data_IF_256245898678
#
_entry.id   IF_256245898678
#
_cell.length_a   1.000
_cell.length_b   1.000
_cell.length_c   1.000
_cell.angle_alpha   90.00
_cell.angle_beta   90.00
_cell.angle_gamma   90.00
#
_symmetry.space_group_name_H-M   'P 1'
#
loop_
_entity.id
_entity.type
_entity.pdbx_description
1 polymer ?
#
# COMPACT_ATOMS: atom_id res chain seq x y z
N UNK A 1 -37.40 21.67 -5.53
CA UNK A 1 -36.48 21.46 -6.21
C UNK A 1 -35.36 21.34 -5.71
N UNK A 2 -34.81 20.61 -4.85
CA UNK A 2 -33.64 20.86 -3.90
C UNK A 2 -32.34 19.83 -3.74
N UNK A 3 -32.23 19.09 -4.73
CA UNK A 3 -31.46 18.11 -4.76
C UNK A 3 -30.31 17.94 -6.25
N UNK A 4 -30.78 18.81 -6.87
CA UNK A 4 -29.74 18.25 -8.02
C UNK A 4 -28.23 18.54 -8.05
N UNK A 5 -27.74 19.64 -7.31
CA UNK A 5 -26.50 19.81 -7.02
C UNK A 5 -25.36 18.63 -6.11
N UNK A 6 -26.16 18.56 -5.26
CA UNK A 6 -25.66 17.27 -4.45
C UNK A 6 -25.43 16.14 -4.87
N UNK A 7 -26.94 15.77 -5.87
CA UNK A 7 -26.66 14.29 -6.54
C UNK A 7 -25.56 14.34 -7.53
N UNK A 8 -25.07 15.49 -8.15
CA UNK A 8 -24.76 15.90 -9.71
C UNK A 8 -23.14 16.10 -9.34
N UNK A 9 -22.58 15.85 -7.70
CA UNK A 9 -21.49 15.68 -6.56
C UNK A 9 -21.43 14.36 -6.53
N UNK A 10 -22.06 13.65 -6.74
CA UNK A 10 -21.98 12.38 -6.20
C UNK A 10 -22.11 11.56 -6.93
N UNK A 11 -22.79 11.93 -8.50
CA UNK A 11 -22.51 11.39 -10.02
C UNK A 11 -21.15 11.35 -10.08
N UNK A 12 -20.57 12.59 -10.26
CA UNK A 12 -19.07 12.91 -10.25
C UNK A 12 -18.11 12.31 -10.15
N UNK A 13 -18.36 12.40 -8.30
CA UNK A 13 -17.56 11.44 -7.29
C UNK A 13 -17.51 9.92 -7.73
N UNK A 14 -18.65 9.71 -7.93
CA UNK A 14 -19.03 8.30 -8.55
C UNK A 14 -18.16 7.54 -9.73
N UNK A 15 -18.67 8.73 -10.67
CA UNK A 15 -17.54 8.57 -12.14
C UNK A 15 -15.78 8.58 -12.56
N UNK A 16 -15.76 9.29 -11.88
CA UNK A 16 -14.27 9.68 -11.83
C UNK A 16 -13.74 8.65 -10.58
N UNK A 17 -14.31 8.33 -9.78
CA UNK A 17 -13.86 7.60 -8.57
C UNK A 17 -12.48 8.40 -7.97
N UNK A 18 -12.77 9.76 -7.58
CA UNK A 18 -12.13 10.85 -7.47
C UNK A 18 -12.89 11.66 -6.24
N UNK A 19 -12.17 11.02 -4.52
CA UNK A 19 -12.91 12.07 -3.38
C UNK A 19 -11.87 12.50 -2.35
N UNK A 20 -11.81 13.89 -3.07
CA UNK A 20 -11.23 14.85 -2.21
C UNK A 20 -11.93 15.49 -1.13
N UNK A 21 -11.46 14.64 -0.06
CA UNK A 21 -12.47 15.40 1.72
C UNK A 21 -11.98 16.70 1.87
N UNK A 22 -11.22 17.53 1.07
CA UNK A 22 -10.75 19.06 1.26
C UNK A 22 -11.58 19.52 0.64
N UNK A 23 -12.10 19.20 -0.78
CA UNK A 23 -12.46 20.48 -1.61
C UNK A 23 -14.10 20.04 -1.33
N UNK A 24 -14.80 19.04 -0.86
CA UNK A 24 -15.91 18.49 -0.57
C UNK A 24 -16.23 19.21 0.59
N UNK A 25 -15.28 19.56 1.87
CA UNK A 25 -16.08 20.50 2.34
C UNK A 25 -16.67 22.04 1.90
N UNK A 26 -15.39 22.71 1.27
CA UNK A 26 -15.96 24.12 0.31
C UNK A 26 -16.74 24.06 -0.35
N UNK A 27 -16.85 22.92 -1.28
CA UNK A 27 -18.18 22.45 -1.92
C UNK A 27 -19.28 22.06 -1.64
N UNK A 28 -19.49 21.41 0.04
CA UNK A 28 -20.85 21.51 0.64
C UNK A 28 -21.10 22.78 1.23
N UNK A 29 -20.04 23.76 1.43
CA UNK A 29 -20.58 24.94 1.87
C UNK A 29 -21.49 25.36 1.11
N UNK A 30 -20.41 25.52 -0.53
CA UNK A 30 -21.41 26.67 -1.37
C UNK A 30 -22.78 25.84 -1.80
N UNK A 31 -23.02 24.54 -1.64
CA UNK A 31 -24.09 23.81 -1.99
C UNK A 31 -25.31 24.72 -0.69
N UNK A 32 -24.61 24.52 0.27
CA UNK A 32 -26.15 24.47 1.30
C UNK A 32 -26.17 26.38 1.23
N UNK A 33 -25.13 27.03 1.03
CA UNK A 33 -25.38 28.62 0.79
C UNK A 33 -26.50 28.92 -0.63
N UNK A 34 -26.46 27.81 -1.36
CA UNK A 34 -27.16 27.37 -2.82
C UNK A 34 -28.63 27.17 -2.62
N UNK A 35 -29.05 26.11 -1.46
CA UNK A 35 -29.54 25.96 -1.14
C UNK A 35 -30.67 27.16 -0.44
N UNK A 36 -29.93 27.73 0.35
CA UNK A 36 -30.61 28.71 1.65
C UNK A 36 -30.86 30.05 0.31
N UNK A 37 -29.99 30.34 -0.17
CA UNK A 37 -30.37 31.44 -1.21
C UNK A 37 -31.70 31.25 -2.37
N UNK A 38 -31.82 29.91 -2.49
CA UNK A 38 -33.40 29.06 -2.90
C UNK A 38 -34.37 28.71 -2.40
N UNK A 39 -34.21 28.51 -0.89
CA UNK A 39 -35.41 28.18 0.28
C UNK A 39 -35.90 29.89 0.62
N UNK A 40 -36.07 30.35 -0.36
CA UNK A 40 -37.09 31.53 0.32
C UNK A 40 -38.65 31.33 0.85
N UNK A 41 -38.37 32.16 1.66
CA UNK A 41 -40.12 32.49 2.88
C UNK A 41 -41.39 32.55 1.75
N UNK A 42 -42.56 32.07 2.01
CA UNK A 42 -43.88 32.48 1.37
C UNK A 42 -44.11 34.07 1.46
N UNK A 43 -43.51 34.16 -0.23
CA UNK A 43 -44.23 35.94 -0.40
C UNK A 43 -42.75 36.56 -1.33
N UNK A 44 -42.06 36.56 -1.25
CA UNK A 44 -40.75 37.08 -2.08
C UNK A 44 -40.39 36.42 -2.90
N UNK A 45 -40.30 36.93 -4.43
CA UNK A 45 -39.79 36.76 -5.69
C UNK A 45 -38.44 36.12 -5.73
N UNK A 46 -38.70 35.12 -6.10
CA UNK A 46 -36.91 34.20 -6.38
C UNK A 46 -35.93 35.10 -6.95
N UNK A 47 -34.78 35.21 -6.34
CA UNK A 47 -34.07 35.91 -7.02
C UNK A 47 -33.74 35.27 -8.61
N UNK A 48 -33.01 36.36 -9.14
CA UNK A 48 -32.69 35.61 -10.46
C UNK A 48 -31.48 34.64 -10.53
N UNK A 49 -31.55 33.74 -11.44
CA UNK A 49 -30.22 32.61 -11.39
C UNK A 49 -29.04 33.26 -11.69
N UNK A 50 -28.63 34.59 -12.46
CA UNK A 50 -27.48 34.96 -12.03
C UNK A 50 -26.76 35.65 -10.88
N UNK A 51 -27.96 36.53 -10.28
CA UNK A 51 -27.57 36.85 -9.06
C UNK A 51 -26.96 36.06 -7.67
N UNK A 52 -27.72 34.53 -8.38
CA UNK A 52 -27.39 33.27 -7.30
C UNK A 52 -25.83 32.99 -7.51
N UNK A 53 -25.48 33.27 -8.77
CA UNK A 53 -24.44 32.89 -9.46
C UNK A 53 -23.20 33.54 -8.84
N UNK A 54 -23.32 34.99 -9.16
CA UNK A 54 -22.79 35.91 -8.11
C UNK A 54 -22.35 35.62 -7.16
N UNK A 55 -23.14 35.59 -6.07
CA UNK A 55 -23.25 35.14 -4.61
C UNK A 55 -22.46 34.14 -4.64
N UNK A 56 -22.37 32.93 -4.93
CA UNK A 56 -21.91 31.68 -4.79
C UNK A 56 -20.11 31.74 -5.25
N UNK A 57 -19.86 32.79 -6.40
CA UNK A 57 -18.96 32.85 -6.84
C UNK A 57 -17.80 33.39 -6.05
N UNK A 58 -18.50 34.23 -5.45
CA UNK A 58 -17.83 35.04 -4.74
C UNK A 58 -17.51 34.67 -3.31
N UNK A 59 -18.39 33.78 -3.02
CA UNK A 59 -18.50 33.15 -1.89
C UNK A 59 -17.44 31.84 -2.03
N UNK A 60 -17.09 31.57 -3.07
CA UNK A 60 -15.96 30.41 -3.23
C UNK A 60 -14.61 30.85 -3.42
N UNK A 61 -14.60 32.05 -4.18
CA UNK A 61 -12.96 32.94 -4.02
C UNK A 61 -12.99 33.73 -2.20
N UNK A 62 -13.77 33.36 -1.93
CA UNK A 62 -13.70 34.01 -0.41
C UNK A 62 -12.74 32.87 0.14
N UNK A 63 -13.56 31.38 -0.32
CA UNK A 63 -13.03 30.41 0.52
C UNK A 63 -11.37 30.01 -0.05
N UNK A 64 -11.47 30.65 -1.22
CA UNK A 64 -9.47 29.85 -1.80
C UNK A 64 -9.02 31.20 -1.82
N UNK A 65 -9.34 32.42 -0.73
CA UNK A 65 -8.25 33.06 -0.68
C UNK A 65 -7.27 33.59 -1.31
N UNK A 66 -8.11 33.89 -2.77
CA UNK A 66 -6.87 34.38 -3.64
C UNK A 66 -5.60 33.10 -4.30
N UNK A 67 -5.48 31.86 -3.65
CA UNK A 67 -5.17 30.51 -3.95
C UNK A 67 -5.96 30.50 -5.43
N UNK A 68 -5.49 29.76 -6.30
CA UNK A 68 -5.88 29.15 -7.65
C UNK A 68 -6.31 27.84 -7.36
N UNK A 69 -7.55 27.40 -7.87
CA UNK A 69 -8.24 26.15 -7.81
C UNK A 69 -6.88 24.99 -7.20
N UNK A 70 -6.20 25.00 -8.62
CA UNK A 70 -5.25 23.56 -8.39
C UNK A 70 -4.29 23.66 -6.84
N UNK A 71 -4.31 24.84 -6.23
CA UNK A 71 -3.61 24.55 -4.73
C UNK A 71 -4.38 24.21 -3.56
N UNK A 72 -6.37 24.84 -3.71
CA UNK A 72 -7.30 24.50 -2.79
C UNK A 72 -7.40 22.66 -2.90
N UNK A 73 -6.98 22.08 -3.85
CA UNK A 73 -6.96 20.22 -3.95
C UNK A 73 -6.41 19.85 -3.56
N UNK A 74 -6.33 18.54 -3.24
CA UNK A 74 -5.33 17.67 -2.22
C UNK A 74 -4.00 17.94 -3.48
N UNK A 75 -2.74 18.18 -3.42
CA UNK A 75 -2.08 18.09 -4.25
C UNK A 75 -1.52 17.30 -4.94
N UNK A 76 -2.18 15.58 -4.49
CA UNK A 76 -1.69 14.25 -4.94
C UNK A 76 -2.67 13.99 -6.33
N UNK A 77 -3.68 15.22 -6.59
CA UNK A 77 -4.66 14.94 -7.47
C UNK A 77 -3.62 15.55 -8.51
N UNK A 78 -2.75 16.71 -9.01
CA UNK A 78 -2.11 17.20 -9.60
C UNK A 78 -0.58 16.86 -9.62
N UNK A 79 -0.39 16.12 -8.78
CA UNK A 79 1.29 15.61 -9.11
C UNK A 79 1.77 15.31 -10.50
N UNK A 80 2.56 15.47 -11.35
CA UNK A 80 2.55 14.86 -12.60
C UNK A 80 3.23 13.91 -12.31
N UNK A 81 3.11 13.10 -13.30
CA UNK A 81 3.29 11.47 -13.58
C UNK A 81 2.58 10.56 -12.22
N UNK A 82 2.13 10.78 -11.56
CA UNK A 82 0.83 10.41 -10.54
C UNK A 82 -0.37 10.30 -11.40
N UNK A 83 -0.87 9.04 -11.52
CA UNK A 83 -2.10 8.51 -11.75
C UNK A 83 -2.79 7.29 -10.34
N UNK A 84 -3.88 8.02 -9.82
CA UNK A 84 -4.10 7.66 -8.28
C UNK A 84 -4.67 6.08 -8.84
N UNK A 85 -5.32 5.84 -10.29
CA UNK A 85 -6.50 5.00 -10.64
C UNK A 85 -5.47 3.82 -11.32
N UNK A 86 -4.40 4.38 -12.05
CA UNK A 86 -2.95 3.72 -12.47
C UNK A 86 -1.75 2.93 -10.98
N UNK A 87 -1.29 4.32 -10.18
CA UNK A 87 -0.57 3.56 -9.54
C UNK A 87 -0.80 3.05 -8.05
N UNK A 88 -2.26 3.32 -8.16
CA UNK A 88 -3.12 2.11 -6.46
C UNK A 88 -2.00 2.62 -5.96
N UNK A 89 -2.14 3.65 -4.71
CA UNK A 89 -1.28 4.13 -3.58
C UNK A 89 -2.07 3.11 -2.54
N UNK A 90 -1.77 2.07 -2.51
CA UNK A 90 -2.47 1.10 -1.92
C UNK A 90 -2.02 1.24 -0.28
N UNK A 91 -3.47 1.14 0.53
CA UNK A 91 -2.84 1.30 2.57
C UNK A 91 -2.42 -0.26 2.36
N UNK A 92 -1.14 -0.33 2.57
CA UNK A 92 -0.61 -1.56 3.12
C UNK A 92 -1.46 -1.83 4.33
N UNK A 93 -1.73 -1.72 5.41
CA UNK A 93 -2.80 -1.78 5.84
C UNK A 93 -3.96 -2.64 5.24
N UNK A 94 -4.89 -2.36 4.59
CA UNK A 94 -6.07 -2.97 3.88
C UNK A 94 -5.81 -4.05 2.89
N UNK A 95 -4.52 -3.72 2.16
CA UNK A 95 -3.87 -4.94 0.93
C UNK A 95 -3.18 -5.75 1.59
N UNK A 96 -2.32 -5.52 2.23
CA UNK A 96 -1.37 -6.21 2.78
C UNK A 96 -1.76 -6.75 4.31
N UNK A 97 -1.37 -6.16 5.07
CA UNK A 97 -1.44 -6.45 6.56
C UNK A 97 -2.88 -7.01 6.54
N UNK A 98 -4.35 -6.34 6.31
CA UNK A 98 -5.65 -6.85 6.68
C UNK A 98 -6.18 -8.08 5.49
N UNK A 99 -5.35 -7.50 4.14
CA UNK A 99 -5.47 -8.38 3.47
C UNK A 99 -5.29 -10.16 3.40
N UNK A 100 -3.44 -10.09 2.54
CA UNK A 100 -3.12 -11.53 2.19
C UNK A 100 -2.18 -11.93 3.78
N UNK A 101 -1.83 -11.37 4.91
CA UNK A 101 -1.41 -11.51 6.16
C UNK A 101 -2.47 -12.19 6.97
N UNK A 102 -3.65 -11.12 7.09
CA UNK A 102 -4.70 -11.98 7.80
C UNK A 102 -5.30 -13.07 7.64
N UNK A 103 -5.24 -13.55 5.76
CA UNK A 103 -5.75 -14.80 5.83
C UNK A 103 -5.01 -15.74 5.64
N UNK A 104 -3.75 -15.44 5.13
CA UNK A 104 -2.43 -16.74 5.34
C UNK A 104 -2.41 -16.69 6.73
N UNK A 105 -2.37 -16.11 7.98
CA UNK A 105 -2.39 -16.18 9.44
C UNK A 105 -3.37 -17.18 9.71
N UNK A 106 -5.02 -16.91 9.09
CA UNK A 106 -5.96 -17.64 9.31
C UNK A 106 -5.95 -19.40 9.13
N UNK A 107 -5.14 -19.27 7.92
CA UNK A 107 -4.95 -20.57 7.20
C UNK A 107 -3.59 -21.86 8.50
N UNK A 108 -2.44 -20.71 8.34
CA UNK A 108 -1.54 -21.10 9.28
C UNK A 108 -1.81 -21.26 10.84
N UNK A 109 -3.19 -21.07 11.65
CA UNK A 109 -3.43 -21.28 12.84
C UNK A 109 -4.56 -22.65 12.73
N UNK A 110 -5.01 -22.60 11.25
CA UNK A 110 -5.69 -23.80 11.21
C UNK A 110 -4.95 -24.95 10.89
N UNK A 111 -3.91 -24.87 10.63
CA UNK A 111 -3.10 -25.78 10.19
C UNK A 111 -2.80 -26.36 11.47
N UNK A 112 -1.73 -25.38 12.07
CA UNK A 112 -1.37 -25.92 13.53
C UNK A 112 -2.53 -26.44 14.82
N UNK A 113 -3.31 -25.95 14.63
CA UNK A 113 -4.95 -26.48 15.63
C UNK A 113 -5.05 -27.94 14.80
N UNK A 114 -5.24 -27.86 13.57
CA UNK A 114 -5.14 -29.81 13.13
C UNK A 114 -3.89 -30.95 13.62
N UNK A 115 -2.75 -29.47 13.30
CA UNK A 115 -1.70 -30.66 14.08
C UNK A 115 -1.58 -30.90 15.68
N UNK A 116 -2.46 -30.13 16.42
CA UNK A 116 -2.36 -30.34 17.96
C UNK A 116 -0.76 -29.22 18.20
N UNK A 117 -0.39 -28.56 17.29
CA UNK A 117 1.15 -28.13 17.55
C UNK A 117 0.90 -26.39 18.00
N UNK A 118 -0.47 -25.94 18.44
CA UNK A 118 -0.66 -24.75 19.24
C UNK A 118 -0.03 -24.23 20.15
N UNK A 119 0.52 -25.50 21.38
CA UNK A 119 0.82 -25.13 22.53
C UNK A 119 2.16 -24.70 22.10
N UNK A 120 3.13 -26.03 20.98
CA UNK A 120 4.68 -25.28 20.96
C UNK A 120 5.28 -23.80 20.21
N UNK A 121 3.79 -23.62 19.35
CA UNK A 121 3.73 -22.29 18.57
C UNK A 121 3.96 -20.95 19.74
N UNK A 122 2.67 -21.29 20.76
CA UNK A 122 2.93 -20.13 21.90
C UNK A 122 4.22 -20.51 22.59
N UNK A 123 4.57 -21.17 23.03
CA UNK A 123 5.94 -21.64 23.90
C UNK A 123 7.59 -20.46 23.15
N UNK A 124 7.22 -20.84 21.89
CA UNK A 124 8.16 -19.97 20.97
C UNK A 124 7.91 -18.86 20.41
N UNK A 125 6.38 -18.35 20.45
CA UNK A 125 6.42 -16.93 20.22
C UNK A 125 6.63 -16.23 21.89
N UNK A 126 6.29 -16.69 22.47
CA UNK A 126 6.94 -15.91 24.05
C UNK A 126 8.14 -16.31 24.13
N UNK A 127 8.91 -16.54 23.89
CA UNK A 127 10.23 -16.89 23.66
C UNK A 127 11.07 -16.00 22.96
N UNK A 128 10.47 -14.85 22.00
CA UNK A 128 10.57 -14.51 21.34
C UNK A 128 11.44 -13.24 21.75
N UNK A 129 12.54 -12.61 21.89
CA UNK A 129 12.88 -11.28 22.73
C UNK A 129 12.62 -10.27 21.91
N UNK A 130 11.67 -9.31 22.28
CA UNK A 130 11.11 -8.13 22.00
C UNK A 130 11.04 -6.81 21.48
N UNK A 131 12.67 -6.78 22.36
CA UNK A 131 12.84 -5.59 22.56
C UNK A 131 13.40 -4.87 21.40
N UNK A 132 13.66 -5.35 20.36
CA UNK A 132 13.99 -5.17 18.94
C UNK A 132 12.38 -4.79 17.93
N UNK A 133 11.47 -5.82 18.19
CA UNK A 133 10.27 -5.47 18.12
C UNK A 133 9.31 -3.99 18.29
N UNK A 134 9.48 -2.77 17.09
CA UNK A 134 8.84 -1.84 17.54
C UNK A 134 7.38 -1.71 17.31
N UNK A 135 6.78 -2.70 18.63
CA UNK A 135 5.17 -3.02 19.01
C UNK A 135 5.09 -3.07 20.33
N UNK A 136 4.32 -2.72 20.99
CA UNK A 136 3.55 -2.46 22.52
C UNK A 136 3.67 -4.35 22.23
N UNK A 137 4.06 -5.16 23.21
CA UNK A 137 4.12 -6.69 23.79
C UNK A 137 2.94 -7.41 22.99
N UNK A 138 4.11 -8.15 22.38
CA UNK A 138 3.43 -9.61 21.53
C UNK A 138 2.64 -10.38 22.55
N UNK A 139 1.13 -10.30 22.77
CA UNK A 139 0.61 -10.95 23.85
C UNK A 139 -0.10 -12.25 23.23
N UNK A 140 0.67 -13.44 23.13
CA UNK A 140 0.58 -14.77 22.47
C UNK A 140 -0.58 -15.30 23.18
N UNK A 141 -1.63 -15.12 24.28
CA UNK A 141 -2.83 -15.68 24.39
C UNK A 141 -3.72 -14.69 23.66
N UNK A 142 -3.71 -13.72 23.83
CA UNK A 142 -4.45 -12.77 22.07
C UNK A 142 -4.52 -13.05 20.82
N UNK A 143 -2.98 -13.29 20.45
CA UNK A 143 -2.77 -13.61 19.06
C UNK A 143 -3.55 -14.78 18.86
N UNK A 144 -3.31 -15.89 19.45
CA UNK A 144 -3.74 -17.57 19.46
C UNK A 144 -5.43 -17.15 19.23
N UNK A 145 -5.90 -16.58 20.39
CA UNK A 145 -7.14 -17.19 20.82
C UNK A 145 -8.10 -15.83 20.06
N UNK A 146 -7.74 -15.14 19.18
CA UNK A 146 -8.21 -13.76 18.89
C UNK A 146 -7.61 -13.30 16.96
N UNK A 147 -7.59 -15.04 16.92
CA UNK A 147 -6.95 -14.38 15.12
C UNK A 147 -7.74 -13.92 13.73
N UNK A 148 -8.77 -13.60 14.21
CA UNK A 148 -9.64 -13.01 13.14
C UNK A 148 -9.61 -11.11 13.57
N UNK A 149 -9.30 -10.86 14.98
CA UNK A 149 -9.25 -9.67 15.39
C UNK A 149 -8.11 -8.96 15.46
N UNK A 150 -7.03 -9.19 14.94
CA UNK A 150 -6.05 -8.80 15.12
C UNK A 150 -6.08 -7.64 14.16
N UNK A 151 -5.19 -6.53 14.65
CA UNK A 151 -4.88 -5.17 13.92
C UNK A 151 -3.46 -4.98 13.13
N UNK A 152 -3.63 -3.94 12.36
CA UNK A 152 -2.34 -3.88 11.45
C UNK A 152 -0.77 -4.13 12.15
N UNK A 153 -0.38 -3.55 13.47
CA UNK A 153 0.69 -3.86 14.46
C UNK A 153 0.50 -5.02 14.58
N UNK A 154 -0.05 -5.90 14.89
CA UNK A 154 0.10 -7.47 14.98
C UNK A 154 0.81 -7.90 14.25
N UNK A 155 -0.44 -7.79 12.53
CA UNK A 155 0.68 -8.87 11.21
C UNK A 155 1.76 -8.19 11.46
N UNK A 156 2.37 -6.73 10.91
CA UNK A 156 3.47 -6.54 11.00
C UNK A 156 4.37 -7.03 11.72
N UNK A 157 4.02 -6.95 13.02
CA UNK A 157 5.24 -7.97 14.22
C UNK A 157 5.38 -9.25 13.48
N UNK A 158 4.27 -10.50 13.36
CA UNK A 158 4.11 -11.90 12.99
C UNK A 158 4.74 -12.05 11.75
N UNK A 159 4.78 -11.24 10.44
CA UNK A 159 5.45 -10.98 9.25
C UNK A 159 7.13 -11.19 9.78
N UNK A 160 7.56 -10.48 10.76
CA UNK A 160 8.79 -10.51 11.19
C UNK A 160 9.67 -11.53 11.59
N UNK A 161 8.92 -12.39 12.72
CA UNK A 161 8.81 -13.28 13.70
C UNK A 161 8.57 -14.69 13.08
N UNK A 162 7.91 -14.87 12.12
CA UNK A 162 7.04 -16.36 11.93
C UNK A 162 7.69 -17.04 11.21
N UNK A 163 8.90 -16.55 10.56
CA UNK A 163 9.61 -17.83 10.24
C UNK A 163 10.65 -18.62 11.23
N UNK A 164 10.98 -17.60 12.23
CA UNK A 164 11.61 -18.54 13.62
C UNK A 164 10.79 -18.83 14.34
N UNK A 165 9.44 -19.18 14.23
CA UNK A 165 8.69 -19.45 15.36
C UNK A 165 8.01 -20.63 14.50
N UNK A 166 7.68 -21.19 13.28
CA UNK A 166 7.40 -22.04 12.40
C UNK A 166 8.14 -23.26 11.54
N UNK A 167 9.22 -22.78 11.80
CA UNK A 167 10.18 -23.34 11.08
C UNK A 167 10.34 -25.24 10.24
N UNK A 168 9.36 -26.08 12.14
CA UNK A 168 9.03 -27.65 11.59
C UNK A 168 7.57 -27.40 11.89
N UNK A 169 6.71 -26.52 12.21
CA UNK A 169 5.63 -26.62 12.69
C UNK A 169 4.29 -26.66 11.55
N UNK A 170 5.13 -26.49 10.37
CA UNK A 170 3.98 -26.42 9.20
C UNK A 170 4.89 -27.13 7.92
N UNK A 171 4.28 -26.94 6.99
CA UNK A 171 4.74 -27.67 5.43
C UNK A 171 5.86 -26.63 5.14
N UNK A 172 6.42 -26.98 4.31
CA UNK A 172 7.64 -26.11 3.72
C UNK A 172 6.68 -25.01 2.75
N UNK A 173 5.83 -25.10 1.91
CA UNK A 173 5.22 -24.53 1.44
C UNK A 173 4.45 -23.04 2.33
N UNK A 174 4.39 -23.55 3.61
CA UNK A 174 3.73 -22.40 4.02
C UNK A 174 4.54 -21.78 4.83
N UNK A 175 6.18 -22.33 5.11
CA UNK A 175 7.09 -21.51 5.74
C UNK A 175 8.11 -20.71 4.29
N UNK A 176 7.98 -21.20 3.20
CA UNK A 176 8.27 -20.82 2.38
C UNK A 176 7.38 -19.11 1.86
N UNK A 177 6.36 -19.17 1.91
CA UNK A 177 4.87 -18.35 1.96
C UNK A 177 5.32 -17.54 3.20
N UNK A 178 5.49 -17.00 4.68
CA UNK A 178 5.71 -16.63 5.26
C UNK A 178 7.50 -15.66 4.97
N UNK A 179 8.18 -16.73 4.76
CA UNK A 179 9.33 -16.05 4.52
C UNK A 179 8.99 -14.81 2.82
N UNK A 180 8.71 -15.27 2.18
CA UNK A 180 8.24 -14.25 1.02
C UNK A 180 7.29 -12.77 1.78
N UNK A 181 6.60 -13.02 2.70
CA UNK A 181 5.50 -12.05 3.16
C UNK A 181 6.95 -10.97 4.39
N UNK A 182 7.75 -12.04 5.08
CA UNK A 182 8.79 -10.95 5.99
C UNK A 182 9.54 -10.00 4.75
N UNK A 183 10.05 -10.94 3.63
CA UNK A 183 10.91 -10.12 2.77
C UNK A 183 10.04 -8.92 1.88
N UNK A 184 8.64 -9.21 1.66
CA UNK A 184 7.93 -7.91 1.14
C UNK A 184 7.70 -6.88 1.66
N UNK A 185 7.34 -7.48 3.46
CA UNK A 185 7.26 -6.34 4.64
C UNK A 185 8.55 -5.19 5.00
N UNK A 186 9.50 -5.94 4.91
CA UNK A 186 10.84 -5.60 4.49
C UNK A 186 10.69 -4.22 3.80
N UNK A 187 10.84 -4.46 2.47
CA UNK A 187 10.77 -3.99 1.32
C UNK A 187 9.29 -2.70 1.23
N UNK A 188 8.07 -3.28 1.17
CA UNK A 188 7.27 -2.21 1.75
C UNK A 188 7.19 -1.21 2.84
N UNK A 189 8.03 -1.39 3.96
CA UNK A 189 8.45 -0.50 5.00
C UNK A 189 10.15 0.37 4.84
N UNK A 190 10.27 0.09 3.43
CA UNK A 190 11.48 1.34 3.25
C UNK A 190 11.02 2.11 3.05
N UNK A 191 10.75 3.05 3.38
CA UNK A 191 9.75 4.42 2.71
C UNK A 191 10.60 5.80 2.71
N UNK A 192 12.05 5.47 2.74
CA UNK A 192 13.08 6.44 2.01
C UNK A 192 14.68 5.56 1.22
N UNK A 193 14.45 6.03 0.22
CA UNK A 193 16.03 5.93 -0.47
C UNK A 193 16.77 7.07 0.24
N UNK A 194 18.08 7.10 0.87
CA UNK A 194 18.73 7.68 1.18
C UNK A 194 19.75 8.25 0.22
N UNK A 195 20.09 7.56 -1.03
CA UNK A 195 20.67 7.28 -1.93
C UNK A 195 20.46 6.55 -3.37
N UNK A 196 19.71 7.80 -4.09
CA UNK A 196 18.68 7.21 -5.31
C UNK A 196 19.55 6.79 -6.27
N UNK A 197 20.94 6.90 -6.33
CA UNK A 197 21.93 6.49 -7.23
C UNK A 197 22.48 5.55 -7.48
N UNK A 198 22.61 4.95 -5.85
CA UNK A 198 23.29 3.78 -4.71
C UNK A 198 22.33 3.12 -5.63
N UNK A 199 20.83 3.17 -5.14
CA UNK A 199 19.64 2.03 -5.26
C UNK A 199 19.61 1.37 -6.69
N UNK A 200 19.48 2.78 -7.48
CA UNK A 200 19.28 2.49 -8.82
C UNK A 200 20.01 1.52 -9.40
N UNK A 201 21.73 1.25 -8.76
CA UNK A 201 22.32 0.55 -9.82
C UNK A 201 22.51 -0.52 -8.80
N UNK A 202 21.81 -0.94 -7.62
CA UNK A 202 21.58 -2.28 -7.14
C UNK A 202 20.60 -2.77 -7.67
N UNK A 203 19.47 -1.65 -7.73
CA UNK A 203 17.90 -2.18 -8.36
C UNK A 203 18.31 -3.17 -9.68
N UNK A 204 19.11 -2.10 -10.50
CA UNK A 204 19.56 -2.94 -11.99
C UNK A 204 20.77 -3.95 -12.06
N UNK A 205 21.70 -4.19 -10.94
CA UNK A 205 22.58 -5.39 -10.81
C UNK A 205 21.71 -6.05 -10.17
N UNK A 206 20.87 -6.41 -9.61
CA UNK A 206 19.48 -7.53 -8.99
C UNK A 206 18.81 -8.02 -9.97
N UNK A 207 18.23 -7.48 -11.27
CA UNK A 207 17.45 -7.80 -11.77
C UNK A 207 16.14 -7.30 -11.77
N UNK A 208 16.29 -5.80 -11.09
CA UNK A 208 15.06 -4.81 -11.23
C UNK A 208 15.07 -4.09 -12.49
N UNK A 209 13.79 -3.76 -12.92
CA UNK A 209 13.21 -3.17 -14.24
C UNK A 209 13.42 -1.79 -13.85
N UNK A 210 13.71 -1.09 -15.00
CA UNK A 210 13.44 0.37 -15.28
C UNK A 210 12.58 0.86 -16.49
N UNK A 211 12.30 2.18 -16.38
CA UNK A 211 11.55 2.66 -17.75
C UNK A 211 12.72 3.52 -18.59
N UNK A 212 13.09 3.06 -19.45
CA UNK A 212 14.43 3.46 -20.98
C UNK A 212 13.75 4.69 -21.46
N UNK A 213 13.48 5.75 -21.14
CA UNK A 213 12.72 7.34 -21.53
C UNK A 213 13.47 6.91 -23.59
N UNK A 214 14.34 6.66 -24.05
CA UNK A 214 14.86 6.41 -25.42
C UNK A 214 14.08 5.63 -25.37
N UNK A 215 14.02 4.43 -25.58
CA UNK A 215 13.00 3.31 -26.19
C UNK A 215 11.61 3.45 -25.54
N UNK A 216 11.44 4.16 -25.24
CA UNK A 216 9.80 4.10 -24.08
C UNK A 216 9.30 2.87 -23.74
N UNK A 217 9.64 1.98 -23.07
CA UNK A 217 10.01 0.41 -22.85
C UNK A 217 10.70 0.37 -21.38
N UNK A 218 9.69 -0.93 -20.39
CA UNK A 218 10.53 -0.96 -19.32
C UNK A 218 11.93 -2.11 -19.92
N UNK A 219 12.95 -2.15 -19.38
CA UNK A 219 14.07 -2.80 -19.86
C UNK A 219 14.66 -3.62 -18.26
N UNK A 220 15.01 -4.02 -18.48
CA UNK A 220 16.28 -4.96 -17.25
C UNK A 220 17.55 -5.73 -17.77
N UNK A 221 18.02 -5.36 -16.66
CA UNK A 221 19.68 -6.00 -16.88
C UNK A 221 20.35 -7.00 -18.34
N UNK A 222 20.75 -7.40 -18.70
CA UNK A 222 21.16 -8.25 -19.89
C UNK A 222 21.50 -9.74 -18.81
N UNK A 223 21.46 -10.77 -19.27
CA UNK A 223 21.89 -11.97 -18.43
C UNK A 223 23.14 -11.75 -18.12
N UNK A 224 24.06 -11.21 -18.82
CA UNK A 224 25.85 -11.30 -18.39
C UNK A 224 25.82 -10.55 -17.81
N UNK A 225 25.24 -9.39 -16.92
CA UNK A 225 25.03 -8.67 -15.86
C UNK A 225 24.52 -9.07 -15.01
N UNK A 226 23.50 -10.03 -14.69
CA UNK A 226 22.77 -10.23 -13.51
C UNK A 226 23.35 -11.50 -13.36
N UNK A 227 24.03 -12.33 -14.14
CA UNK A 227 24.94 -13.33 -13.71
C UNK A 227 26.64 -12.71 -13.63
N UNK A 228 27.08 -11.63 -13.69
CA UNK A 228 28.46 -10.99 -13.12
C UNK A 228 28.53 -11.29 -11.81
N UNK A 229 27.44 -11.21 -11.14
CA UNK A 229 27.46 -11.09 -9.60
C UNK A 229 27.40 -12.02 -8.96
N UNK A 230 26.93 -13.20 -9.55
CA UNK A 230 27.30 -14.42 -9.47
C UNK A 230 28.80 -14.74 -9.60
N UNK A 231 29.13 -14.65 -10.65
CA UNK A 231 30.44 -14.96 -11.06
C UNK A 231 31.80 -13.66 -10.32
N UNK A 232 31.45 -12.98 -9.57
CA UNK A 232 32.49 -11.88 -9.19
C UNK A 232 31.60 -11.98 -7.73
N UNK A 233 31.62 -12.30 -6.58
CA UNK A 233 31.58 -12.50 -5.32
C UNK A 233 32.31 -11.42 -4.77
N UNK A 234 33.56 -10.75 -4.68
CA UNK A 234 33.92 -9.71 -4.41
C UNK A 234 33.56 -8.19 -5.05
N UNK A 235 32.83 -7.90 -5.96
CA UNK A 235 31.84 -6.82 -6.41
C UNK A 235 30.53 -6.91 -5.70
N UNK A 236 29.78 -8.19 -5.47
CA UNK A 236 28.78 -8.05 -4.83
C UNK A 236 28.71 -7.62 -3.17
N UNK A 237 29.81 -8.04 -2.88
CA UNK A 237 30.59 -7.62 -1.05
C UNK A 237 30.48 -6.18 -1.19
N UNK A 238 31.38 -5.61 -2.10
CA UNK A 238 31.59 -3.98 -2.51
C UNK A 238 29.98 -3.49 -2.60
N UNK A 239 29.65 -3.98 -2.92
CA UNK A 239 27.93 -3.24 -3.26
C UNK A 239 26.86 -3.34 -2.01
N UNK A 240 27.30 -4.33 -1.52
CA UNK A 240 26.72 -4.71 0.08
C UNK A 240 25.38 -5.66 -0.42
N UNK A 241 25.05 -6.19 -1.09
CA UNK A 241 24.58 -7.11 -1.53
C UNK A 241 24.69 -8.92 -1.24
N UNK A 242 24.27 -9.73 -0.30
CA UNK A 242 24.25 -11.05 0.14
C UNK A 242 23.93 -11.57 -0.62
N UNK A 243 25.00 -12.45 -0.91
CA UNK A 243 25.44 -13.75 -2.04
C UNK A 243 24.77 -14.66 -0.94
N UNK A 244 23.73 -15.75 -1.23
CA UNK A 244 23.32 -16.90 -0.87
C UNK A 244 23.91 -17.83 -1.39
N UNK A 245 25.01 -18.43 -0.12
CA UNK A 245 26.02 -19.62 -0.55
C UNK A 245 25.13 -21.00 -1.31
N UNK A 246 23.92 -21.05 -1.36
CA UNK A 246 23.28 -22.05 -1.69
C UNK A 246 23.73 -21.97 -3.51
N UNK A 247 24.75 -23.17 -3.84
CA UNK A 247 24.46 -23.02 -5.72
C UNK A 247 23.26 -23.46 -6.33
N UNK A 248 22.93 -22.92 -7.44
CA UNK A 248 21.31 -23.36 -8.10
C UNK A 248 21.43 -24.52 -8.81
N UNK A 249 21.18 -25.68 -8.04
CA UNK A 249 20.48 -26.99 -8.72
C UNK A 249 20.36 -27.14 -10.46
N UNK A 250 20.99 -27.46 -10.71
CA UNK A 250 20.91 -27.56 -12.42
C UNK A 250 19.42 -28.08 -11.89
N UNK A 251 18.89 -27.66 -13.33
CA UNK A 251 17.14 -28.19 -12.92
C UNK A 251 17.60 -27.85 -15.15
N UNK A 252 18.75 -28.70 -15.69
CA UNK A 252 18.29 -28.78 -17.46
C UNK A 252 17.13 -30.49 -17.09
N UNK A 253 16.13 -29.58 -17.69
CA UNK A 253 15.06 -30.48 -17.71
C UNK A 253 14.27 -30.06 -19.31
N UNK A 254 15.12 -30.28 -20.55
CA UNK A 254 14.15 -30.28 -21.43
C UNK A 254 13.08 -31.10 -21.94
N UNK A 255 11.87 -29.87 -21.67
CA UNK A 255 10.22 -30.14 -22.05
C UNK A 255 9.99 -30.28 -23.24
N UNK A 256 10.35 -30.90 -24.60
CA UNK A 256 9.54 -30.16 -25.34
C UNK A 256 7.52 -30.24 -25.49
N UNK A 257 7.52 -29.03 -26.05
CA UNK A 257 5.91 -28.64 -26.48
C UNK A 257 5.87 -29.63 -27.44
N UNK A 258 4.28 -30.40 -27.21
CA UNK A 258 3.50 -30.93 -28.13
C UNK A 258 2.15 -31.48 -27.24
#
# INVERSE_FOLDING_TARGET
>A
MLSGATEKVKTSVSTTGIRDSISLGILNTVIELGKSLHKQRAGTSSKPKSEVREVLEKELTGFLQGRVLEDAINPLLGMKDVNIHLDMPMEILHMILLGVMKYFWGQTVFLLKKANLVSTFQSRLDAIDQDRLNVPSLNVEYICCYKGGLIGKHFKSLAQVMPFVIHDLVLQRVMDGWTSIGELVVLLWHTKIDNTDEYLVKHILTGGFWYEPQLQKWVQAAPAVLDFLSEHPEHTRLLGIKVNDEAPTTLCGTGHIT
#
